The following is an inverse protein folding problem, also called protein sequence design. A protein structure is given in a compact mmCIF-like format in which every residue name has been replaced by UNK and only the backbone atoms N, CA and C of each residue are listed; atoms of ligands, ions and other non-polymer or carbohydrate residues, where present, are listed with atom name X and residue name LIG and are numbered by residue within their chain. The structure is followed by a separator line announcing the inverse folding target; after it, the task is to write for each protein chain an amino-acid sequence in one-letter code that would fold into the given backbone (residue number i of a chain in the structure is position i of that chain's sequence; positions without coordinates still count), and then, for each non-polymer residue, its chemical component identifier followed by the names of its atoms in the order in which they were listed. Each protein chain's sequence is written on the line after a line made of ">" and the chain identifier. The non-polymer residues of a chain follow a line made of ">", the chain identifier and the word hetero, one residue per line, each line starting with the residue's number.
data_IF_555207536748
#
_entry.id   IF_555207536748
#
_cell.length_a   1.000
_cell.length_b   1.000
_cell.length_c   1.000
_cell.angle_alpha   90.00
_cell.angle_beta   90.00
_cell.angle_gamma   90.00
#
_symmetry.space_group_name_H-M   'P 1'
#
loop_
_entity.id
_entity.type
_entity.pdbx_description
1 polymer ?
#
# COMPACT_ATOMS: atom_id res chain seq x y z
N UNK A 1 -7.24 10.24 -14.23
CA UNK A 1 -7.78 11.34 -12.91
C UNK A 1 -9.27 10.18 -12.71
N UNK A 2 -9.01 10.20 -11.31
CA UNK A 2 -10.01 9.38 -10.43
C UNK A 2 -10.65 10.33 -9.70
N UNK A 3 -12.19 10.55 -9.65
CA UNK A 3 -12.63 11.23 -8.22
C UNK A 3 -12.24 10.17 -6.81
N UNK A 4 -11.58 11.06 -5.84
CA UNK A 4 -11.50 10.50 -4.47
C UNK A 4 -13.21 10.37 -4.07
N UNK A 5 -12.69 9.48 -3.00
CA UNK A 5 -14.43 8.61 -2.61
C UNK A 5 -14.26 8.11 -0.71
N UNK A 6 -15.22 8.65 -0.37
CA UNK A 6 -15.23 7.70 1.04
C UNK A 6 -15.13 6.32 1.00
N UNK A 7 -14.38 5.14 1.84
CA UNK A 7 -14.66 3.82 1.31
C UNK A 7 -15.53 3.72 2.39
N UNK A 8 -15.54 3.38 4.01
CA UNK A 8 -15.84 3.58 4.96
C UNK A 8 -15.23 4.40 6.46
N UNK A 9 -16.55 4.70 7.14
CA UNK A 9 -15.62 5.31 8.37
C UNK A 9 -15.30 6.32 8.18
N UNK A 10 -13.63 6.55 8.65
CA UNK A 10 -12.81 7.57 8.50
C UNK A 10 -11.61 7.10 7.44
N UNK A 11 -12.49 6.24 6.60
CA UNK A 11 -11.17 5.86 5.04
C UNK A 11 -11.26 6.15 3.89
N UNK A 12 -10.57 6.98 2.90
CA UNK A 12 -10.67 7.27 2.09
C UNK A 12 -10.12 6.88 0.77
N UNK A 13 -10.24 6.70 -0.48
CA UNK A 13 -9.56 6.56 -1.87
C UNK A 13 -9.21 7.56 -2.25
N UNK A 14 -7.58 8.22 -2.14
CA UNK A 14 -7.21 9.25 -2.52
C UNK A 14 -6.12 8.57 -3.86
N UNK A 15 -6.01 7.70 -4.46
CA UNK A 15 -5.46 7.57 -5.35
C UNK A 15 -5.72 7.44 -6.86
N UNK A 16 -4.96 6.98 -7.89
CA UNK A 16 -5.42 6.85 -9.53
C UNK A 16 -6.33 6.09 -10.13
N UNK A 17 -5.75 5.59 -11.32
CA UNK A 17 -6.67 4.20 -11.40
C UNK A 17 -5.22 3.46 -11.88
N UNK A 18 -4.28 3.33 -11.66
CA UNK A 18 -3.31 2.69 -11.76
C UNK A 18 -2.41 1.78 -10.00
N UNK A 19 -2.71 2.96 -9.47
CA UNK A 19 -1.69 2.65 -7.81
C UNK A 19 -2.69 3.17 -7.11
N UNK A 20 -3.12 2.53 -6.00
CA UNK A 20 -4.21 3.25 -5.27
C UNK A 20 -3.58 3.48 -3.78
N UNK A 21 -3.71 4.84 -3.30
CA UNK A 21 -3.61 5.35 -1.66
C UNK A 21 -4.79 5.69 -0.90
N UNK A 22 -4.59 5.43 -0.21
CA UNK A 22 -6.02 5.34 1.32
C UNK A 22 -5.61 6.59 2.26
N UNK A 23 -6.30 7.00 2.34
CA UNK A 23 -6.34 8.44 3.31
C UNK A 23 -7.29 8.00 4.43
N UNK A 24 -6.64 8.11 5.78
CA UNK A 24 -7.26 8.15 7.07
C UNK A 24 -7.49 9.30 7.70
N UNK A 25 -8.66 9.99 7.51
CA UNK A 25 -8.95 10.54 9.07
C UNK A 25 -9.00 10.18 10.17
N UNK A 26 -7.56 10.50 11.27
CA UNK A 26 -7.04 9.97 12.89
C UNK A 26 -7.90 10.48 13.58
N UNK A 27 -8.25 11.74 13.38
CA UNK A 27 -9.09 12.90 14.46
C UNK A 27 -8.08 13.29 15.23
N UNK A 28 -6.47 13.08 14.96
CA UNK A 28 -5.08 13.97 15.62
C UNK A 28 -4.37 14.13 14.18
N UNK A 29 -4.86 14.16 12.92
CA UNK A 29 -4.36 14.57 11.68
C UNK A 29 -4.72 12.93 10.46
N UNK A 30 -3.94 13.61 9.04
CA UNK A 30 -4.26 12.13 8.24
C UNK A 30 -3.00 11.10 7.95
N UNK A 31 -3.16 10.01 8.21
CA UNK A 31 -2.58 8.76 7.61
C UNK A 31 -2.60 8.51 6.26
N UNK A 32 -1.84 8.90 5.85
CA UNK A 32 -1.46 8.66 4.67
C UNK A 32 -1.28 7.15 3.76
N UNK A 33 -1.50 6.22 3.19
CA UNK A 33 -1.21 4.76 3.39
C UNK A 33 -0.74 4.45 1.70
N UNK A 34 1.00 5.03 1.54
CA UNK A 34 1.16 4.55 0.39
C UNK A 34 1.74 6.05 -0.74
N UNK A 35 2.46 6.61 -1.38
CA UNK A 35 2.39 7.84 -1.72
C UNK A 35 2.62 7.94 -3.53
N UNK A 36 2.22 7.04 -4.01
CA UNK A 36 2.22 6.44 -5.70
C UNK A 36 3.50 7.49 -6.14
N UNK A 37 3.64 7.27 -7.25
CA UNK A 37 4.73 7.52 -8.32
C UNK A 37 5.12 9.10 -8.13
N UNK A 38 6.35 9.55 -8.32
CA UNK A 38 6.43 10.61 -8.44
C UNK A 38 5.60 11.57 -9.18
N UNK A 39 5.27 10.99 -10.41
CA UNK A 39 4.59 11.78 -11.20
C UNK A 39 3.13 12.36 -11.12
N UNK A 40 2.41 11.23 -10.51
CA UNK A 40 1.15 11.40 -9.98
C UNK A 40 1.45 12.32 -8.59
N UNK A 41 1.96 13.36 -7.83
CA UNK A 41 2.01 13.72 -6.51
C UNK A 41 1.33 14.55 -6.87
N UNK A 42 0.51 15.34 -7.74
CA UNK A 42 -0.22 16.71 -7.74
C UNK A 42 -1.74 16.03 -8.19
N UNK A 43 -1.81 14.68 -8.31
CA UNK A 43 -3.42 14.00 -8.42
C UNK A 43 -3.62 13.57 -7.44
N UNK A 44 -2.88 12.83 -6.26
CA UNK A 44 -2.98 12.59 -4.78
C UNK A 44 -3.47 13.91 -3.70
N UNK A 45 -2.46 14.84 -4.23
CA UNK A 45 -2.95 16.57 -3.94
C UNK A 45 -4.19 16.88 -3.70
N UNK A 46 -4.51 17.13 -5.33
CA UNK A 46 -5.54 17.31 -5.71
C UNK A 46 -7.06 16.67 -4.99
N UNK A 47 -6.88 14.68 -4.98
CA UNK A 47 -7.58 14.18 -4.58
C UNK A 47 -7.88 14.25 -3.28
N UNK A 48 -6.61 14.76 -2.08
CA UNK A 48 -6.84 15.21 -1.10
C UNK A 48 -7.81 16.51 -0.58
N UNK A 49 -7.37 17.43 -1.65
CA UNK A 49 -8.68 18.93 -1.38
C UNK A 49 -9.71 18.75 -1.93
N UNK A 50 -10.08 18.08 -2.73
CA UNK A 50 -11.26 17.44 -3.13
C UNK A 50 -12.36 17.17 -2.20
N UNK A 51 -11.89 16.25 -1.31
CA UNK A 51 -12.32 15.45 -0.33
C UNK A 51 -12.19 16.81 1.20
N UNK A 52 -11.79 17.65 0.79
CA UNK A 52 -11.75 18.94 1.37
C UNK A 52 -11.09 18.46 2.72
N UNK A 53 -9.48 17.94 2.69
CA UNK A 53 -8.83 17.98 4.21
C UNK A 53 -7.41 19.03 3.11
N UNK A 54 -7.12 19.58 4.07
CA UNK A 54 -5.35 20.30 3.85
C UNK A 54 -4.24 18.95 3.58
N UNK A 55 -3.72 19.05 2.52
CA UNK A 55 -2.03 18.54 2.98
C UNK A 55 -1.47 19.09 4.00
N UNK A 56 -1.48 19.68 4.70
CA UNK A 56 -0.86 20.05 5.97
C UNK A 56 -1.14 19.31 7.06
N UNK A 57 -2.22 18.57 6.99
CA UNK A 57 -2.92 17.50 8.17
C UNK A 57 -2.09 16.62 7.79
N UNK A 58 -1.63 16.04 7.13
CA UNK A 58 -0.90 14.76 6.65
C UNK A 58 0.26 15.20 7.68
N UNK A 59 0.14 13.86 8.80
CA UNK A 59 1.10 13.59 9.50
C UNK A 59 2.16 12.62 9.23
N UNK A 60 1.15 11.75 9.17
CA UNK A 60 1.66 9.94 9.16
C UNK A 60 1.85 9.52 7.35
N UNK A 61 2.58 8.95 6.70
CA UNK A 61 2.69 8.23 5.59
C UNK A 61 3.46 7.00 5.71
N UNK A 62 2.71 5.48 5.71
CA UNK A 62 2.90 4.36 5.72
C UNK A 62 2.87 3.73 4.69
N UNK A 63 3.99 2.96 4.06
CA UNK A 63 4.40 2.34 3.33
C UNK A 63 4.39 1.16 3.23
N UNK A 64 3.42 0.70 2.15
CA UNK A 64 3.58 -0.89 1.93
C UNK A 64 4.16 -1.96 1.65
N UNK A 65 5.38 -1.13 0.94
CA UNK A 65 6.51 -2.12 0.30
C UNK A 65 7.68 -1.02 -0.27
N UNK A 66 8.95 -1.32 -0.96
CA UNK A 66 9.54 -0.47 -1.34
C UNK A 66 10.16 -0.71 -2.91
N UNK A 67 8.77 -0.39 -3.35
CA UNK A 67 8.78 -0.15 -4.95
C UNK A 67 8.40 1.06 -5.20
N UNK A 68 8.51 2.04 -6.32
CA UNK A 68 8.60 3.50 -6.22
C UNK A 68 7.19 3.73 -6.35
N UNK A 69 6.62 2.97 -7.10
CA UNK A 69 4.71 3.16 -7.26
C UNK A 69 4.00 3.54 -5.95
N UNK A 70 4.88 2.79 -4.88
CA UNK A 70 4.10 3.13 -3.41
C UNK A 70 5.23 3.94 -2.96
N UNK A 71 5.74 4.70 -3.01
CA UNK A 71 6.90 5.77 -2.25
C UNK A 71 7.24 7.18 -3.37
N UNK A 72 6.75 7.06 -3.98
CA UNK A 72 7.46 7.70 -4.78
C UNK A 72 7.30 9.89 -4.75
N UNK A 73 5.95 9.88 -4.17
CA UNK A 73 5.87 10.85 -3.78
C UNK A 73 6.49 11.21 -2.56
N UNK A 74 6.86 10.72 -1.57
CA UNK A 74 7.00 10.80 0.16
C UNK A 74 8.19 11.82 0.45
N UNK A 75 9.11 11.47 -0.48
CA UNK A 75 10.04 12.52 -0.17
C UNK A 75 9.74 14.45 -0.61
N UNK A 76 8.69 14.37 -1.39
CA UNK A 76 8.32 15.88 -1.43
C UNK A 76 7.10 15.92 -0.90
N UNK A 77 6.24 15.33 -0.34
CA UNK A 77 5.09 15.49 0.88
C UNK A 77 6.25 15.57 2.19
N UNK A 78 7.20 14.74 2.63
CA UNK A 78 8.29 15.12 3.90
C UNK A 78 8.97 16.55 3.70
N UNK A 79 9.48 16.57 2.74
CA UNK A 79 10.17 18.00 2.32
C UNK A 79 8.86 19.40 2.52
N UNK A 80 7.79 19.04 2.18
CA UNK A 80 6.90 20.44 1.82
C UNK A 80 5.91 20.60 2.79
N UNK A 81 5.98 19.25 3.85
CA UNK A 81 4.74 19.52 4.77
C UNK A 81 5.06 18.68 6.04
N UNK A 82 6.09 18.25 6.13
CA UNK A 82 7.23 17.83 7.27
C UNK A 82 6.32 16.33 7.81
N UNK A 83 6.08 15.35 7.05
CA UNK A 83 4.92 14.19 7.44
C UNK A 83 5.98 13.29 8.30
N UNK A 84 6.26 12.62 9.11
CA UNK A 84 6.56 11.27 9.81
C UNK A 84 6.37 9.96 8.99
N UNK A 85 7.46 9.80 8.70
CA UNK A 85 7.97 8.52 7.74
C UNK A 85 7.89 6.73 8.00
N UNK A 86 6.57 5.81 8.32
CA UNK A 86 7.02 4.54 8.67
C UNK A 86 7.28 3.62 7.12
N UNK A 87 8.20 2.91 7.50
CA UNK A 87 8.89 2.40 6.13
C UNK A 87 8.96 0.31 6.70
N UNK A 88 8.83 -0.23 5.44
CA UNK A 88 9.36 -1.59 6.15
C UNK A 88 10.52 -1.60 6.04
N UNK A 89 11.56 -2.23 7.52
CA UNK A 89 12.73 -2.45 7.78
C UNK A 89 13.45 -3.12 6.40
N UNK A 90 12.65 -4.31 6.31
CA UNK A 90 13.76 -5.19 4.98
C UNK A 90 14.07 -4.72 3.55
N UNK A 91 12.71 -3.71 3.31
CA UNK A 91 12.94 -3.25 2.00
C UNK A 91 13.98 -1.78 2.06
N UNK A 92 14.07 -1.14 3.11
CA UNK A 92 15.18 -0.10 3.19
C UNK A 92 16.29 0.13 1.94
N UNK A 93 17.12 -0.89 2.04
CA UNK A 93 17.87 -1.41 0.87
C UNK A 93 17.49 -1.01 -1.09
N UNK A 94 16.01 -0.61 -1.22
CA UNK A 94 15.59 -0.94 -2.33
C UNK A 94 15.05 0.59 -2.55
N UNK A 95 15.66 1.87 -1.16
CA UNK A 95 15.49 3.19 -1.32
C UNK A 95 16.62 3.17 -1.53
N UNK A 96 17.91 2.81 -1.57
CA UNK A 96 19.07 3.37 -1.98
C UNK A 96 20.21 2.62 -2.96
N UNK A 97 20.17 1.26 -2.50
CA UNK A 97 21.14 0.25 -2.28
C UNK A 97 20.87 -0.79 -3.36
N UNK A 98 19.58 -1.22 -3.41
CA UNK A 98 18.95 -2.36 -4.15
C UNK A 98 18.26 -1.24 -5.30
N UNK A 99 18.31 0.14 -5.78
CA UNK A 99 17.24 0.55 -6.45
C UNK A 99 16.97 -0.12 -7.93
N UNK A 100 17.85 -0.79 -8.65
CA UNK A 100 17.28 -1.21 -9.72
C UNK A 100 16.18 -2.72 -9.08
N UNK A 101 15.81 -2.97 -7.97
CA UNK A 101 14.65 -3.92 -7.47
C UNK A 101 13.59 -3.62 -7.25
N UNK A 102 13.84 -1.65 -7.00
CA UNK A 102 12.45 -0.86 -6.87
C UNK A 102 11.26 -0.62 -8.20
N UNK A 103 11.71 -1.45 -8.80
CA UNK A 103 10.90 -1.47 -9.90
C UNK A 103 10.65 0.32 -10.94
N UNK A 104 11.74 1.16 -10.69
CA UNK A 104 11.88 2.30 -11.46
C UNK A 104 12.42 1.90 -12.72
N UNK A 105 13.16 0.95 -13.35
CA UNK A 105 13.51 1.10 -14.69
C UNK A 105 11.92 0.26 -15.47
N UNK A 106 11.33 -0.52 -14.46
CA UNK A 106 10.11 -1.15 -15.16
C UNK A 106 9.03 -0.23 -15.25
N UNK A 107 8.75 1.06 -14.96
CA UNK A 107 8.36 2.36 -14.92
C UNK A 107 8.95 3.25 -16.30
N UNK A 108 9.82 2.96 -16.97
CA UNK A 108 10.96 3.66 -17.72
C UNK A 108 10.73 4.93 -16.98
N UNK A 109 11.33 4.69 -15.71
CA UNK A 109 11.82 5.96 -14.80
C UNK A 109 13.30 6.04 -15.02
N UNK A 110 14.03 6.54 -15.71
CA UNK A 110 15.36 7.27 -16.08
C UNK A 110 15.86 7.84 -15.07
N UNK A 111 15.70 7.49 -13.27
CA UNK A 111 16.49 8.71 -12.45
C UNK A 111 17.79 9.19 -12.57
N UNK A 112 18.16 10.07 -13.73
CA UNK A 112 19.07 10.85 -13.12
C UNK A 112 19.07 12.00 -12.63
N UNK A 113 19.98 12.64 -11.96
CA UNK A 113 19.83 13.97 -11.15
C UNK A 113 19.20 14.67 -11.94
N UNK A 114 18.05 15.47 -11.73
CA UNK A 114 17.65 15.86 -9.83
C UNK A 114 16.56 15.17 -9.52
N UNK A 115 16.32 14.53 -10.20
CA UNK A 115 15.01 13.65 -9.39
C UNK A 115 15.61 12.49 -8.48
N UNK A 116 15.45 12.76 -7.31
CA UNK A 116 16.11 12.41 -5.96
C UNK A 116 14.43 12.17 -5.37
N UNK A 117 14.22 10.72 -5.24
CA UNK A 117 12.56 10.56 -4.81
C UNK A 117 13.18 9.52 -3.22
N UNK A 118 14.29 9.21 -3.18
CA UNK A 118 14.73 9.05 -2.21
C UNK A 118 14.57 9.44 -0.67
N UNK A 119 14.04 9.69 0.40
CA UNK A 119 13.69 9.81 1.52
C UNK A 119 14.61 8.53 3.01
N UNK A 120 15.18 9.05 3.90
CA UNK A 120 15.46 8.85 5.51
C UNK A 120 14.14 8.56 6.31
N UNK A 121 13.48 6.91 6.56
CA UNK A 121 12.54 6.48 7.20
C UNK A 121 12.34 7.53 8.18
N UNK A 122 11.78 7.53 9.33
CA UNK A 122 11.96 8.00 11.07
C UNK A 122 11.63 7.05 11.75
N UNK A 123 10.20 5.94 10.70
CA UNK A 123 10.25 4.82 11.86
C UNK A 123 10.45 3.51 10.79
N UNK A 124 11.22 2.34 11.47
CA UNK A 124 11.27 0.85 10.60
C UNK A 124 10.21 0.63 11.12
N UNK A 125 9.30 -0.76 10.52
CA UNK A 125 8.40 -1.45 10.73
C UNK A 125 8.62 -2.49 10.31
N UNK A 126 8.23 -3.52 10.97
CA UNK A 126 8.09 -4.87 11.52
C UNK A 126 7.00 -6.04 11.69
N UNK A 127 6.85 -6.94 10.75
CA UNK A 127 5.91 -7.85 11.62
C UNK A 127 5.64 -8.36 12.79
N UNK A 128 4.50 -7.85 13.41
CA UNK A 128 4.33 -7.82 14.95
C UNK A 128 4.28 -6.53 15.34
N UNK A 129 4.60 -5.55 14.83
CA UNK A 129 4.20 -4.40 15.40
C UNK A 129 2.57 -3.90 15.53
N UNK A 130 2.20 -2.98 16.34
CA UNK A 130 1.35 -2.80 16.38
C UNK A 130 1.35 -1.23 16.80
N UNK A 131 0.96 -0.42 15.50
CA UNK A 131 1.25 0.74 15.50
C UNK A 131 -0.31 1.85 15.65
N UNK A 132 -0.28 3.07 16.08
CA UNK A 132 -1.39 3.51 16.53
C UNK A 132 -1.38 5.13 16.15
N UNK A 133 -2.26 5.53 15.22
CA UNK A 133 -2.50 6.71 14.70
C UNK A 133 -4.04 7.59 14.91
N UNK A 134 -3.96 8.36 15.90
CA UNK A 134 -5.38 9.05 16.89
C UNK A 134 -6.23 7.50 16.85
N UNK A 135 -7.19 7.87 16.30
CA UNK A 135 -8.34 6.79 16.35
C UNK A 135 -8.14 5.90 15.60
N UNK A 136 -7.24 5.49 15.13
CA UNK A 136 -6.68 4.51 13.96
C UNK A 136 -5.80 3.02 14.49
N UNK A 137 -5.91 2.25 14.53
CA UNK A 137 -5.01 1.29 15.13
C UNK A 137 -4.76 0.14 13.94
N UNK A 138 -3.10 -0.02 13.46
CA UNK A 138 -2.83 -0.77 12.58
C UNK A 138 -1.78 -1.93 13.43
N UNK A 139 -2.53 -3.05 12.82
CA UNK A 139 -1.52 -4.54 13.01
C UNK A 139 -0.68 -4.36 12.05
N UNK A 140 0.50 -5.16 12.14
CA UNK A 140 1.15 -5.48 10.95
C UNK A 140 1.64 -6.86 10.82
N UNK A 141 1.99 -7.43 9.66
CA UNK A 141 1.87 -8.75 9.23
C UNK A 141 2.93 -9.05 8.46
N UNK A 142 3.50 -10.35 8.43
CA UNK A 142 4.72 -10.56 7.07
C UNK A 142 3.72 -10.87 6.00
N UNK A 143 3.95 -10.13 4.95
CA UNK A 143 3.47 -10.55 4.12
C UNK A 143 4.60 -10.60 2.57
N UNK A 144 6.02 -10.59 2.97
CA UNK A 144 7.10 -10.83 1.96
C UNK A 144 7.15 -11.43 1.10
N UNK A 145 7.92 -11.47 -0.39
CA UNK A 145 7.65 -12.27 -1.77
C UNK A 145 7.24 -11.17 -2.42
N UNK A 146 6.65 -10.18 -2.70
CA UNK A 146 6.26 -9.17 -4.01
C UNK A 146 7.91 -8.34 -3.93
N UNK A 147 8.18 -8.27 -2.50
CA UNK A 147 9.03 -7.27 -1.93
C UNK A 147 9.51 -8.29 -1.10
N UNK A 148 11.36 -8.10 -0.56
CA UNK A 148 11.48 -9.11 0.51
C UNK A 148 10.66 -8.24 1.66
N UNK A 149 10.48 -7.05 1.68
CA UNK A 149 9.90 -6.56 3.13
C UNK A 149 8.25 -6.39 2.72
N UNK A 150 7.95 -6.58 2.24
CA UNK A 150 5.85 -6.37 1.92
C UNK A 150 4.81 -6.62 3.17
N UNK A 151 4.48 -5.81 3.44
CA UNK A 151 4.12 -5.73 4.55
C UNK A 151 2.81 -6.02 4.43
N UNK A 152 1.74 -7.04 5.17
CA UNK A 152 -0.14 -6.55 5.38
C UNK A 152 0.18 -6.50 6.44
N UNK A 153 -1.13 -4.88 6.37
CA UNK A 153 -1.35 -4.09 7.33
C UNK A 153 -3.48 -4.27 7.57
N UNK A 154 -3.63 -4.11 8.64
CA UNK A 154 -5.33 -4.24 8.99
C UNK A 154 -4.94 -3.15 10.06
N UNK A 155 -5.93 -2.92 9.47
CA UNK A 155 -6.39 -1.67 10.19
C UNK A 155 -7.89 -1.55 10.91
N UNK A 156 -8.03 -0.88 12.32
CA UNK A 156 -9.60 -1.04 13.46
C UNK A 156 -9.69 -0.19 13.03
N UNK A 157 -11.03 0.35 12.56
CA UNK A 157 -11.36 1.38 12.19
C UNK A 157 -12.20 2.23 13.16
N UNK A 158 -12.56 3.28 13.74
CA UNK A 158 -13.29 3.89 14.82
C UNK A 158 -14.80 3.57 15.29
N UNK A 159 -15.35 3.14 14.04
CA UNK A 159 -16.52 1.83 13.43
C UNK A 159 -16.96 0.94 14.14
N UNK A 160 -15.47 0.25 14.79
CA UNK A 160 -15.36 -1.04 14.94
C UNK A 160 -14.76 -2.09 13.24
N UNK A 161 -14.93 -1.74 12.03
CA UNK A 161 -14.81 -2.02 10.52
C UNK A 161 -13.33 -2.66 10.95
N UNK A 162 -12.97 -3.80 9.83
CA UNK A 162 -11.77 -4.23 10.15
C UNK A 162 -11.07 -4.30 8.67
N UNK A 163 -10.30 -3.25 8.00
CA UNK A 163 -9.42 -3.06 6.60
C UNK A 163 -8.46 -3.76 6.43
N UNK A 164 -8.03 -4.10 5.77
CA UNK A 164 -6.73 -4.91 5.66
C UNK A 164 -6.44 -4.94 3.71
N UNK A 165 -5.25 -5.04 3.57
CA UNK A 165 -4.10 -4.53 2.59
C UNK A 165 -3.40 -5.60 2.83
N UNK A 166 -3.08 -6.47 1.68
CA UNK A 166 -1.62 -6.94 1.59
C UNK A 166 -0.98 -6.20 0.50
N UNK A 167 -0.21 -5.23 1.09
CA UNK A 167 0.82 -4.93 0.17
C UNK A 167 1.36 -5.10 -1.22
N UNK A 168 1.84 -6.42 -1.65
CA UNK A 168 2.25 -6.37 -3.10
C UNK A 168 1.41 -8.20 -3.25
N UNK A 169 0.21 -8.36 -4.08
CA UNK A 169 0.07 -9.77 -4.83
C UNK A 169 0.11 -9.46 -6.27
N UNK A 170 0.69 -8.52 -6.44
CA UNK A 170 1.41 -8.23 -8.07
C UNK A 170 2.05 -9.66 -8.02
N UNK A 171 1.95 -10.64 -9.73
CA UNK A 171 2.84 -11.25 -9.71
C UNK A 171 3.86 -11.32 -10.59
N UNK A 172 4.55 -10.32 -11.38
CA UNK A 172 5.08 -9.70 -11.63
C UNK A 172 6.92 -10.16 -11.55
N UNK A 173 7.32 -9.59 -10.15
CA UNK A 173 8.58 -9.75 -9.10
C UNK A 173 8.73 -11.18 -9.26
N UNK A 174 7.74 -12.09 -8.96
CA UNK A 174 7.35 -13.64 -8.13
C UNK A 174 7.29 -14.43 -9.47
N UNK A 175 7.65 -14.06 -10.77
CA UNK A 175 7.50 -14.55 -12.21
C UNK A 175 9.58 -15.15 -12.51
N UNK A 176 9.48 -16.21 -12.77
CA UNK A 176 10.73 -16.85 -13.69
C UNK A 176 11.43 -15.97 -14.33
N UNK A 177 11.03 -14.93 -14.96
CA UNK A 177 11.37 -13.95 -16.05
C UNK A 177 12.47 -13.17 -15.13
N UNK A 178 11.94 -12.75 -13.79
CA UNK A 178 12.37 -11.08 -13.48
C UNK A 178 13.06 -11.88 -12.40
N UNK A 179 13.14 -13.20 -11.66
CA UNK A 179 13.94 -13.49 -11.03
C UNK A 179 15.20 -13.39 -11.88
N UNK A 180 15.10 -14.65 -13.11
CA UNK A 180 16.08 -14.46 -13.99
C UNK A 180 17.36 -13.27 -14.10
N UNK A 181 16.29 -12.09 -14.78
CA UNK A 181 16.64 -11.19 -14.83
C UNK A 181 17.50 -10.57 -13.42
N UNK A 182 17.26 -9.94 -12.44
CA UNK A 182 17.36 -9.50 -11.15
C UNK A 182 18.39 -10.39 -10.61
N UNK A 183 18.74 -11.78 -11.04
CA UNK A 183 19.39 -12.99 -10.14
C UNK A 183 19.34 -13.13 -8.85
N UNK A 184 17.38 -13.19 -8.64
CA UNK A 184 16.79 -13.38 -6.97
C UNK A 184 16.51 -15.23 -6.98
N UNK A 185 17.21 -15.43 -7.75
CA UNK A 185 16.05 -17.17 -7.40
C UNK A 185 14.99 -17.48 -7.03
N UNK A 186 14.36 -18.26 -6.80
CA UNK A 186 13.22 -18.13 -5.99
C UNK A 186 12.77 -17.99 -4.80
N UNK A 187 13.58 -17.29 -4.20
CA UNK A 187 13.38 -16.66 -2.43
C UNK A 187 11.91 -16.03 -2.74
N UNK A 188 11.93 -15.21 -3.25
CA UNK A 188 11.20 -14.22 -3.40
C UNK A 188 9.31 -15.10 -3.62
N UNK A 189 9.38 -15.93 -4.16
CA UNK A 189 8.18 -16.51 -4.31
C UNK A 189 8.45 -17.41 -3.58
N UNK A 190 9.21 -18.42 -2.60
CA UNK A 190 8.92 -19.24 -1.82
C UNK A 190 8.76 -18.49 -0.70
N UNK A 191 9.11 -17.37 -0.50
CA UNK A 191 8.25 -16.62 1.16
C UNK A 191 7.17 -15.76 0.62
N UNK A 192 7.08 -15.81 -0.48
CA UNK A 192 5.48 -15.04 -0.73
C UNK A 192 4.68 -16.42 -0.28
N UNK A 193 4.81 -17.73 -0.89
CA UNK A 193 3.92 -18.83 -0.59
C UNK A 193 3.35 -18.99 0.63
N UNK A 194 4.42 -19.15 1.28
CA UNK A 194 4.91 -19.44 3.32
C UNK A 194 3.92 -18.12 3.62
N UNK A 195 3.99 -16.89 3.18
CA UNK A 195 3.49 -15.86 4.08
C UNK A 195 1.89 -15.78 3.80
N UNK A 196 1.62 -16.00 2.68
CA UNK A 196 0.46 -15.81 1.94
C UNK A 196 -0.53 -16.82 2.74
N UNK A 197 -0.16 -17.91 3.76
CA UNK A 197 -0.64 -18.93 4.05
C UNK A 197 -0.99 -18.87 5.15
N UNK A 198 -0.27 -17.60 5.96
CA UNK A 198 -0.01 -17.12 7.47
C UNK A 198 -0.86 -16.15 8.32
N UNK A 199 -1.51 -15.81 6.79
CA UNK A 199 -2.52 -14.78 6.44
C UNK A 199 -4.15 -15.21 6.51
N UNK A 200 -4.45 -16.42 6.33
CA UNK A 200 -5.90 -17.11 6.50
C UNK A 200 -6.52 -17.04 7.61
N UNK A 201 -7.32 -16.41 7.51
CA UNK A 201 -8.42 -16.72 8.93
C UNK A 201 -8.18 -15.62 9.59
N UNK A 202 -7.57 -14.73 8.89
CA UNK A 202 -7.48 -13.07 9.57
C UNK A 202 -8.69 -12.54 9.50
N UNK A 203 -9.76 -11.96 10.62
CA UNK A 203 -10.61 -11.63 10.75
C UNK A 203 -10.99 -10.02 9.58
N UNK A 204 -11.22 -9.72 8.46
CA UNK A 204 -11.22 -8.59 7.98
C UNK A 204 -12.59 -8.42 7.21
N UNK A 205 -12.71 -7.47 7.25
CA UNK A 205 -14.48 -6.99 6.72
C UNK A 205 -14.29 -6.26 5.29
N UNK A 206 -13.22 -5.38 5.36
CA UNK A 206 -12.97 -4.81 3.86
C UNK A 206 -11.81 -4.64 3.43
N UNK A 207 -11.14 -5.41 1.97
CA UNK A 207 -10.12 -5.53 1.40
C UNK A 207 -10.02 -4.80 0.44
N UNK A 208 -8.53 -3.99 0.86
CA UNK A 208 -8.13 -2.83 0.17
C UNK A 208 -7.06 -3.37 -1.10
N UNK A 209 -6.92 -3.15 -2.09
CA UNK A 209 -6.02 -3.32 -3.39
C UNK A 209 -4.40 -2.03 -3.22
N UNK A 210 -3.79 -2.88 -3.34
CA UNK A 210 -2.79 -1.65 -3.38
C UNK A 210 -2.75 -1.05 -4.86
N UNK A 211 -3.39 -1.66 -5.92
CA UNK A 211 -3.33 -1.83 -6.97
C UNK A 211 -4.95 -1.94 -7.48
N UNK A 212 -5.91 -0.83 -8.17
CA UNK A 212 -7.43 -1.11 -7.85
C UNK A 212 -7.92 -2.32 -8.27
N UNK A 213 -7.29 -2.70 -9.21
CA UNK A 213 -7.75 -3.96 -10.34
C UNK A 213 -7.97 -4.67 -9.42
N UNK A 214 -7.35 -5.27 -8.00
CA UNK A 214 -6.77 -6.41 -7.46
C UNK A 214 -8.15 -6.41 -6.19
N UNK A 215 -8.45 -5.54 -6.08
CA UNK A 215 -9.66 -5.61 -4.85
C UNK A 215 -11.27 -4.99 -5.47
N UNK A 216 -11.01 -4.82 -6.85
CA UNK A 216 -12.12 -4.11 -8.17
C UNK A 216 -12.71 -3.01 -7.54
N UNK A 217 -12.04 -1.98 -6.93
CA UNK A 217 -12.20 -0.72 -5.89
C UNK A 217 -13.17 0.13 -7.04
N UNK A 218 -12.99 -0.01 -8.25
CA UNK A 218 -13.90 1.41 -9.08
C UNK A 218 -15.53 0.23 -9.34
N UNK A 219 -15.51 -0.78 -8.85
CA UNK A 219 -16.36 -1.66 -9.04
C UNK A 219 -17.76 -1.39 -7.99
N UNK A 220 -16.71 -1.65 -6.65
CA UNK A 220 -16.84 -1.82 -5.26
C UNK A 220 -17.69 0.10 -5.38
N UNK A 221 -17.00 0.77 -5.36
CA UNK A 221 -17.45 1.74 -5.92
C UNK A 221 -18.65 2.53 -6.47
N UNK A 222 -18.89 2.15 -7.64
CA UNK A 222 -19.69 1.65 -8.58
C UNK A 222 -21.07 1.22 -8.22
N UNK A 223 -20.92 0.53 -7.46
CA UNK A 223 -22.26 -0.29 -7.08
C UNK A 223 -22.35 0.00 -5.24
N UNK A 224 -22.12 1.62 -4.57
CA UNK A 224 -22.59 1.93 -3.49
C UNK A 224 -23.98 2.74 -3.78
N UNK A 225 -24.39 2.63 -2.99
CA UNK A 225 -26.41 3.34 -3.45
C UNK A 225 -26.87 3.81 -2.02
N UNK A 226 -25.77 4.01 -0.67
CA UNK A 226 -25.69 4.62 0.32
C UNK A 226 -27.08 4.13 1.43
N UNK A 227 -27.37 2.57 1.10
CA UNK A 227 -28.06 1.38 2.12
C UNK A 227 -26.93 0.43 1.56
N UNK A 228 -26.20 0.29 0.71
CA UNK A 228 -24.86 -0.98 0.50
C UNK A 228 -23.98 -0.52 -0.02
N UNK A 229 -22.81 -0.98 0.66
CA UNK A 229 -21.15 -0.79 0.66
C UNK A 229 -20.15 -2.06 0.14
N UNK A 230 -20.51 -2.53 -1.29
CA UNK A 230 -19.75 -3.31 -1.70
C UNK A 230 -18.39 -3.64 -1.34
N UNK A 231 -17.47 -2.89 -0.32
CA UNK A 231 -16.32 -2.72 0.04
C UNK A 231 -16.46 -4.08 1.18
N UNK A 232 -17.63 -4.05 2.24
CA UNK A 232 -17.92 -4.73 3.39
C UNK A 232 -18.26 -6.12 2.98
N UNK A 233 -17.49 -6.97 2.96
CA UNK A 233 -17.47 -8.37 2.41
C UNK A 233 -16.61 -9.33 3.04
N UNK A 234 -16.97 -9.49 4.28
CA UNK A 234 -15.84 -10.48 5.56
C UNK A 234 -15.02 -11.50 4.91
N UNK A 235 -15.49 -11.84 3.52
CA UNK A 235 -15.22 -13.37 2.57
C UNK A 235 -14.07 -12.92 1.67
N UNK A 236 -13.95 -11.73 1.32
CA UNK A 236 -13.63 -11.45 0.36
C UNK A 236 -11.60 -11.89 0.65
N UNK A 237 -11.39 -11.31 1.85
CA UNK A 237 -9.64 -11.48 2.14
C UNK A 237 -9.51 -13.51 1.85
N UNK A 238 -10.03 -14.03 2.39
CA UNK A 238 -10.14 -15.67 2.80
C UNK A 238 -9.68 -16.01 1.32
N UNK A 239 -10.72 -15.42 0.30
CA UNK A 239 -11.04 -15.54 -1.26
C UNK A 239 -9.77 -15.04 -2.45
N UNK A 240 -9.33 -14.06 -1.98
CA UNK A 240 -8.08 -13.41 -2.03
C UNK A 240 -6.89 -14.35 -1.95
N UNK A 241 -6.45 -14.21 -0.80
CA UNK A 241 -5.52 -15.33 0.19
C UNK A 241 -5.42 -16.65 -0.94
N UNK A 242 -6.56 -17.07 -0.89
CA UNK A 242 -7.00 -18.81 -1.49
C UNK A 242 -6.18 -18.29 -3.08
N UNK A 243 -6.35 -17.65 -3.45
CA UNK A 243 -6.65 -16.67 -5.04
C UNK A 243 -4.88 -17.15 -5.00
N UNK A 244 -4.47 -16.03 -4.11
CA UNK A 244 -2.89 -16.26 -4.19
C UNK A 244 -2.31 -17.21 -4.09
N UNK A 245 -2.62 -18.22 -3.32
CA UNK A 245 -1.95 -19.40 -3.36
C UNK A 245 -2.16 -20.34 -3.87
N UNK A 246 -3.42 -20.51 -4.34
CA UNK A 246 -3.58 -21.31 -5.70
C UNK A 246 -2.90 -20.79 -6.91
N UNK A 247 -2.59 -19.90 -7.63
CA UNK A 247 -1.68 -19.28 -8.20
C UNK A 247 -0.11 -19.30 -8.48
N UNK A 248 0.29 -19.71 -7.35
CA UNK A 248 1.82 -20.04 -6.97
C UNK A 248 2.04 -21.52 -7.14
N UNK A 249 1.17 -22.18 -6.14
CA UNK A 249 1.35 -23.82 -6.03
C UNK A 249 1.11 -24.21 -7.22
N UNK A 250 1.26 -23.79 -8.96
CA UNK A 250 1.29 -25.06 -9.77
C UNK A 250 2.59 -25.09 -10.29
#
# INVERSE_FOLDING_TARGET
>A
DVAPFLIADNMYYVGNDDVSCHLFDTGEGLLLLDASYPQACYLLLESIRELGFDPHDIKWILHTHGHVDHFGCTRMLVEKYGCKTYFPEVDLPLLKEKADLNWHEEFGMNYEPPYDIYFEPDVLVNPGDVLTFGNTKVEVYNAGGHTPGTMAYRFILPGGLKAAMHGGIGTNTLSSAYSKKKNIGTTWRDAFIEHVRNLFDLEVDIVLGNHPEQSRTFEKRDGMDGQNNPFIDPEEWNRMIAACERRYNR
#
